data_IF_259310691609
#
_entry.id   IF_259310691609
#
_cell.length_a   1.000
_cell.length_b   1.000
_cell.length_c   1.000
_cell.angle_alpha   90.00
_cell.angle_beta   90.00
_cell.angle_gamma   90.00
#
_symmetry.space_group_name_H-M   'P 1'
#
loop_
_entity.id
_entity.type
_entity.pdbx_description
1 polymer ?
#
# COMPACT_ATOMS: atom_id res chain seq x y z
N UNK A 1 1.41 -16.18 -25.82
CA UNK A 1 0.56 -15.43 -25.19
C UNK A 1 0.78 -15.03 -24.01
N UNK A 2 0.86 -13.75 -23.89
CA UNK A 2 1.39 -12.95 -22.67
C UNK A 2 0.33 -12.10 -21.85
N UNK A 3 -0.12 -13.27 -20.58
CA UNK A 3 -1.12 -12.64 -19.82
C UNK A 3 -0.81 -11.43 -19.08
N UNK A 4 -0.75 -10.61 -19.84
CA UNK A 4 -0.83 -9.04 -19.11
C UNK A 4 -2.18 -8.40 -18.20
N UNK A 5 -1.69 -9.00 -17.19
CA UNK A 5 -3.23 -8.36 -16.38
C UNK A 5 -2.90 -7.04 -15.87
N UNK A 6 -3.76 -6.33 -16.41
CA UNK A 6 -3.67 -4.95 -16.24
C UNK A 6 -3.34 -4.99 -14.51
N UNK A 7 -2.73 -4.26 -14.09
CA UNK A 7 -2.31 -3.87 -12.33
C UNK A 7 -3.31 -2.97 -12.29
N UNK A 8 -4.41 -3.40 -11.28
CA UNK A 8 -5.06 -1.93 -10.61
C UNK A 8 -4.53 -2.10 -9.28
N UNK A 9 -4.46 -0.54 -8.84
CA UNK A 9 -4.41 -0.18 -7.96
C UNK A 9 -4.74 1.03 -7.41
N UNK A 10 -5.45 0.89 -6.03
CA UNK A 10 -6.35 2.23 -5.64
C UNK A 10 -5.43 2.80 -3.97
N UNK A 11 -5.76 3.96 -4.28
CA UNK A 11 -5.26 4.69 -3.08
C UNK A 11 -6.14 4.59 -1.46
N UNK A 12 -5.43 3.61 -0.98
CA UNK A 12 -6.56 3.80 0.00
C UNK A 12 -5.78 5.20 1.30
N UNK A 13 -7.03 5.41 1.23
CA UNK A 13 -6.69 6.74 2.96
C UNK A 13 -6.91 6.15 4.10
N UNK A 14 -7.41 5.07 4.92
CA UNK A 14 -7.21 4.62 5.82
C UNK A 14 -7.86 3.18 5.84
N UNK A 15 -8.33 2.53 6.93
CA UNK A 15 -8.62 1.53 7.01
C UNK A 15 -9.56 0.86 6.44
N UNK A 16 -10.57 1.79 6.48
CA UNK A 16 -12.07 1.40 5.46
C UNK A 16 -11.85 1.02 4.31
N UNK A 17 -11.04 2.28 3.86
CA UNK A 17 -10.75 2.54 2.54
C UNK A 17 -10.04 0.86 1.87
N UNK A 18 -9.29 0.12 2.84
CA UNK A 18 -8.62 -0.73 2.98
C UNK A 18 -9.79 -2.22 3.03
N UNK A 19 -10.32 -2.00 3.59
CA UNK A 19 -11.56 -3.13 3.87
C UNK A 19 -12.50 -3.40 2.67
N UNK A 20 -12.96 -1.98 2.47
CA UNK A 20 -13.86 -1.75 1.16
C UNK A 20 -12.82 -2.61 -0.16
N UNK A 21 -11.75 -2.31 -0.18
CA UNK A 21 -11.09 -2.16 -1.87
C UNK A 21 -10.80 -4.52 -1.31
N UNK A 22 -11.11 -4.46 -0.61
CA UNK A 22 -10.25 -6.51 -0.09
C UNK A 22 -11.73 -6.87 -0.49
N UNK A 23 -13.04 -6.74 0.22
CA UNK A 23 -14.54 -7.26 0.43
C UNK A 23 -15.17 -7.08 -1.16
N UNK A 24 -15.01 -5.64 -1.97
CA UNK A 24 -15.35 -5.53 -3.19
C UNK A 24 -14.32 -6.03 -4.34
N UNK A 25 -13.12 -6.92 -3.72
CA UNK A 25 -12.26 -7.04 -5.16
C UNK A 25 -12.23 -5.75 -6.24
N UNK A 26 -11.66 -4.20 -5.62
CA UNK A 26 -11.27 -3.53 -6.38
C UNK A 26 -9.98 -3.08 -7.06
N UNK A 27 -9.29 -3.99 -6.29
CA UNK A 27 -7.26 -3.53 -6.77
C UNK A 27 -6.67 -4.92 -6.63
N UNK A 28 -5.92 -4.95 -7.43
CA UNK A 28 -4.50 -6.03 -7.16
C UNK A 28 -3.54 -5.99 -6.12
N UNK A 29 -3.73 -4.44 -6.28
CA UNK A 29 -2.10 -3.63 -5.36
C UNK A 29 -2.77 -2.75 -4.17
N UNK A 30 -2.52 -2.65 -3.05
CA UNK A 30 -3.21 -1.18 -2.50
C UNK A 30 -1.59 -0.31 -2.53
N UNK A 31 -1.97 0.49 -2.78
CA UNK A 31 -0.73 1.85 -2.74
C UNK A 31 -0.95 2.76 -1.23
N UNK A 32 0.06 2.24 -0.24
CA UNK A 32 0.76 3.18 0.57
C UNK A 32 0.92 4.46 0.80
N UNK A 33 0.15 5.92 1.33
CA UNK A 33 0.87 7.09 1.48
C UNK A 33 1.06 7.45 2.93
N UNK A 34 2.47 7.37 2.85
CA UNK A 34 2.26 7.82 4.51
C UNK A 34 2.19 8.93 4.72
N UNK A 35 2.10 10.25 4.03
CA UNK A 35 1.59 11.45 4.43
C UNK A 35 -0.13 11.42 4.48
N UNK A 36 -0.57 10.65 4.00
CA UNK A 36 -2.03 10.18 4.66
C UNK A 36 -2.56 9.19 5.74
N UNK A 37 -1.66 8.19 6.06
CA UNK A 37 -1.73 7.06 6.75
C UNK A 37 -1.23 7.32 8.38
N UNK A 38 0.30 8.41 8.69
CA UNK A 38 0.62 8.05 9.68
C UNK A 38 1.63 6.53 9.44
N UNK A 39 2.52 6.34 10.73
CA UNK A 39 3.28 4.92 10.94
C UNK A 39 1.92 4.37 11.67
N UNK A 40 1.15 4.74 12.33
CA UNK A 40 0.55 3.33 12.73
C UNK A 40 -0.71 2.73 11.69
N UNK A 41 -1.18 4.06 11.24
CA UNK A 41 -2.20 3.19 10.20
C UNK A 41 -1.78 2.74 8.56
N UNK A 42 -0.83 3.34 8.82
CA UNK A 42 0.46 2.43 7.48
C UNK A 42 0.07 0.89 7.78
N UNK A 43 1.09 0.40 8.85
CA UNK A 43 1.30 -0.65 9.65
C UNK A 43 -0.12 -1.86 9.85
N UNK A 44 -1.58 -1.13 9.88
CA UNK A 44 -2.51 -1.66 10.12
C UNK A 44 -2.85 -2.17 8.74
N UNK A 45 -2.92 -1.35 7.65
CA UNK A 45 -3.30 -1.36 6.27
C UNK A 45 -2.46 -2.35 6.09
N UNK A 46 -0.94 -2.56 6.21
CA UNK A 46 -0.11 -3.33 5.59
C UNK A 46 -0.68 -5.09 5.84
N UNK A 47 -0.93 -4.75 7.10
CA UNK A 47 -1.23 -6.47 8.18
C UNK A 47 -2.54 -7.07 6.90
N UNK A 48 -3.70 -5.38 7.10
CA UNK A 48 -4.64 -6.16 6.70
C UNK A 48 -4.47 -6.54 4.98
N UNK A 49 -3.33 -6.16 4.36
CA UNK A 49 -3.30 -6.08 2.89
C UNK A 49 -2.53 -7.72 2.89
N UNK A 50 -1.43 -7.94 3.70
CA UNK A 50 -0.81 -9.38 3.88
C UNK A 50 -1.95 -10.41 3.96
N UNK A 51 -2.83 -10.20 5.27
CA UNK A 51 -3.84 -11.41 5.43
C UNK A 51 -5.14 -11.31 4.08
N UNK A 52 -5.08 -10.62 3.51
CA UNK A 52 -5.79 -10.45 2.16
C UNK A 52 -5.28 -11.49 0.82
N UNK A 53 -3.91 -10.83 0.72
CA UNK A 53 -3.40 -11.63 -0.21
C UNK A 53 -2.91 -10.49 -1.64
N UNK A 54 -3.19 -9.42 -1.34
CA UNK A 54 -3.16 -8.35 -2.30
C UNK A 54 -1.52 -7.91 -1.96
N UNK A 55 -1.37 -7.71 -3.22
CA UNK A 55 0.39 -6.64 -2.81
C UNK A 55 0.34 -5.30 -2.73
N UNK A 56 1.67 -4.64 -1.73
CA UNK A 56 1.48 -3.41 -1.34
C UNK A 56 2.19 -2.94 -2.21
N UNK A 57 2.15 -1.61 -2.54
CA UNK A 57 3.03 -0.53 -3.12
C UNK A 57 3.54 0.79 -1.82
N UNK A 58 4.60 0.85 -1.85
CA UNK A 58 4.96 2.45 -0.99
C UNK A 58 4.88 3.57 -2.27
N UNK A 59 4.47 4.94 -2.13
CA UNK A 59 4.06 5.43 -2.87
C UNK A 59 4.40 6.89 -2.03
N UNK A 60 4.58 7.94 -3.19
CA UNK A 60 4.75 9.78 -2.84
C UNK A 60 4.08 10.44 -3.99
N UNK A 61 3.88 11.64 -4.11
CA UNK A 61 3.70 12.91 -4.77
C UNK A 61 4.98 13.75 -4.83
N UNK A 62 4.95 14.43 -3.84
CA UNK A 62 6.07 15.50 -3.39
C UNK A 62 6.54 15.68 -1.78
N UNK A 63 6.52 14.50 -1.05
CA UNK A 63 7.28 14.67 0.12
C UNK A 63 9.06 14.96 0.43
N UNK A 64 9.53 15.35 1.35
CA UNK A 64 10.58 15.65 1.80
C UNK A 64 11.51 14.25 1.48
N UNK A 65 12.88 14.86 1.70
CA UNK A 65 13.86 13.62 1.43
C UNK A 65 13.45 12.65 2.68
N UNK A 66 13.15 13.05 3.82
CA UNK A 66 13.34 12.68 5.06
C UNK A 66 11.85 11.45 4.95
N UNK A 67 10.98 12.56 4.90
CA UNK A 67 9.78 11.27 4.33
C UNK A 67 9.99 9.74 3.61
N UNK A 68 10.22 10.58 2.44
CA UNK A 68 11.01 9.31 1.37
C UNK A 68 12.01 8.39 1.77
N UNK A 69 12.73 8.55 2.32
CA UNK A 69 14.09 7.66 3.43
C UNK A 69 13.31 7.42 4.21
N UNK A 70 12.88 7.82 5.13
CA UNK A 70 11.82 7.04 5.84
C UNK A 70 10.60 5.81 5.78
N UNK A 71 9.88 5.98 4.21
CA UNK A 71 9.00 5.40 3.58
C UNK A 71 9.72 4.15 3.01
N UNK A 72 11.13 4.47 2.34
CA UNK A 72 12.38 3.87 1.95
C UNK A 72 12.59 2.64 2.76
N UNK A 73 13.11 2.66 3.77
CA UNK A 73 13.64 2.19 5.22
C UNK A 73 12.56 1.18 5.45
N UNK A 74 10.96 1.86 5.65
CA UNK A 74 10.32 0.97 6.01
C UNK A 74 9.84 -0.33 5.07
N UNK A 75 9.75 0.31 3.86
CA UNK A 75 9.31 -1.01 3.06
C UNK A 75 10.25 -2.01 3.00
N UNK A 76 11.71 -1.35 2.79
CA UNK A 76 12.74 -2.43 3.07
C UNK A 76 12.74 -3.33 4.28
N UNK A 77 12.40 -2.69 5.52
CA UNK A 77 12.42 -3.36 6.70
C UNK A 77 11.47 -4.25 6.85
N UNK A 78 10.12 -4.59 6.08
CA UNK A 78 8.91 -5.30 5.87
C UNK A 78 8.98 -6.24 5.11
N UNK A 79 9.90 -6.24 3.91
CA UNK A 79 9.77 -6.85 2.89
C UNK A 79 8.53 -7.50 1.82
N UNK A 80 7.37 -6.81 1.94
CA UNK A 80 6.55 -7.31 1.60
C UNK A 80 5.79 -6.18 0.65
N UNK A 81 6.49 -5.15 -0.01
CA UNK A 81 6.20 -4.68 -0.83
C UNK A 81 6.68 -5.00 -2.86
N UNK A 82 5.96 -4.96 -3.39
CA UNK A 82 6.28 -4.92 -4.42
C UNK A 82 6.69 -3.52 -5.64
#
# INVERSE_FOLDING_TARGET
MLNYTACRFQFCRGLDDAKMIIERNLADVINIKMAKLGVLGAIEIIELAKASGLELMIGGMAESRLAVGFSGHLAAGLGCFK
#
